data_IF_514651540403
#
_entry.id   IF_514651540403
#
_cell.length_a   1.000
_cell.length_b   1.000
_cell.length_c   1.000
_cell.angle_alpha   90.00
_cell.angle_beta   90.00
_cell.angle_gamma   90.00
#
_symmetry.space_group_name_H-M   'P 1'
#
loop_
_entity.id
_entity.type
_entity.pdbx_description
1 polymer ?
#
# COMPACT_ATOMS: atom_id res chain seq x y z
N UNK A 1 35.19 -6.91 -3.45
CA UNK A 1 34.17 -6.89 -4.16
C UNK A 1 33.88 -5.75 -4.93
N UNK A 2 33.06 -6.06 -6.55
CA UNK A 2 33.48 -5.62 -7.31
C UNK A 2 32.39 -3.91 -7.25
N UNK A 3 32.83 -2.78 -7.14
CA UNK A 3 32.70 -1.52 -7.57
C UNK A 3 31.15 -1.53 -7.94
N UNK A 4 30.07 -2.28 -8.00
CA UNK A 4 28.99 -2.10 -8.50
C UNK A 4 27.83 -1.29 -8.20
N UNK A 5 27.28 -0.45 -8.44
CA UNK A 5 26.49 0.61 -7.79
C UNK A 5 24.89 0.43 -8.22
N UNK A 6 23.96 0.46 -7.32
CA UNK A 6 22.69 0.23 -8.10
C UNK A 6 22.02 0.99 -7.49
N UNK A 7 20.83 2.22 -7.99
CA UNK A 7 20.43 3.42 -7.29
C UNK A 7 18.83 2.20 -7.96
N UNK A 8 17.89 1.89 -6.91
CA UNK A 8 16.03 2.07 -6.77
C UNK A 8 15.99 2.64 -6.59
N UNK A 9 15.23 3.49 -7.28
CA UNK A 9 13.96 4.52 -7.08
C UNK A 9 12.52 4.18 -7.39
N UNK A 10 12.04 3.73 -5.86
CA UNK A 10 10.96 3.35 -5.69
C UNK A 10 9.89 4.62 -6.07
N UNK A 11 8.49 4.59 -7.05
CA UNK A 11 7.58 5.10 -6.87
C UNK A 11 6.51 4.65 -6.01
N UNK A 12 6.32 5.30 -5.12
CA UNK A 12 4.70 4.66 -4.71
C UNK A 12 3.29 4.96 -5.31
N UNK A 13 2.78 3.84 -6.24
CA UNK A 13 1.45 4.48 -6.77
C UNK A 13 1.97 4.82 -7.66
N UNK A 14 2.75 4.38 -8.50
CA UNK A 14 2.81 5.32 -10.05
C UNK A 14 2.02 4.48 -10.98
N UNK A 15 0.99 5.53 -11.63
CA UNK A 15 0.23 4.14 -12.30
C UNK A 15 0.95 4.53 -13.74
N UNK A 16 0.91 2.73 -14.43
CA UNK A 16 1.77 3.08 -16.30
C UNK A 16 0.72 3.68 -17.15
N UNK A 17 -0.45 4.25 -16.88
CA UNK A 17 -1.10 5.38 -17.78
C UNK A 17 -0.57 6.25 -17.77
N UNK A 18 -0.17 7.24 -16.54
CA UNK A 18 0.32 8.41 -16.55
C UNK A 18 1.81 8.26 -16.81
N UNK A 19 2.86 7.15 -16.78
CA UNK A 19 3.95 7.42 -16.38
C UNK A 19 4.45 7.42 -17.98
N UNK A 20 3.88 5.63 -18.63
CA UNK A 20 3.90 5.27 -20.28
C UNK A 20 3.25 6.35 -20.99
N UNK A 21 1.54 6.83 -20.79
CA UNK A 21 0.44 7.01 -21.49
C UNK A 21 1.37 9.02 -21.95
N UNK A 22 2.54 9.40 -20.55
CA UNK A 22 2.62 10.92 -20.83
C UNK A 22 3.82 11.03 -20.57
N UNK A 23 4.81 9.74 -21.19
CA UNK A 23 6.39 10.06 -21.08
C UNK A 23 7.55 10.86 -22.09
N UNK A 24 6.67 11.34 -22.85
CA UNK A 24 6.95 12.41 -23.64
C UNK A 24 7.39 13.86 -22.99
N UNK A 25 6.40 14.22 -21.49
CA UNK A 25 6.48 14.83 -20.59
C UNK A 25 7.63 15.02 -19.25
N UNK A 26 8.14 13.73 -19.82
CA UNK A 26 9.18 13.64 -18.37
C UNK A 26 10.17 12.71 -19.12
N UNK A 27 11.38 14.40 -19.27
CA UNK A 27 12.57 13.93 -20.40
C UNK A 27 13.38 12.95 -19.69
N UNK A 28 13.41 12.59 -18.32
CA UNK A 28 14.49 11.58 -17.85
C UNK A 28 14.12 10.30 -17.58
N UNK A 29 12.65 9.72 -17.14
CA UNK A 29 11.89 8.77 -17.16
C UNK A 29 12.32 8.47 -18.76
N UNK A 30 12.00 8.93 -19.95
CA UNK A 30 11.80 8.59 -21.35
C UNK A 30 13.34 8.43 -21.38
N UNK A 31 14.37 8.90 -21.02
CA UNK A 31 15.99 8.89 -21.54
C UNK A 31 15.98 7.53 -20.69
N UNK A 32 15.49 7.47 -19.37
CA UNK A 32 15.98 6.16 -19.03
C UNK A 32 15.10 4.57 -19.26
N UNK A 33 14.09 5.08 -20.31
CA UNK A 33 13.23 3.84 -20.99
C UNK A 33 13.76 3.71 -22.06
N UNK A 34 13.99 4.97 -23.15
CA UNK A 34 14.87 4.66 -24.60
C UNK A 34 16.68 3.95 -24.34
N UNK A 35 17.28 4.15 -23.05
CA UNK A 35 18.60 3.45 -22.67
C UNK A 35 18.30 1.76 -22.67
N UNK A 36 17.30 1.52 -21.67
CA UNK A 36 16.82 0.58 -21.37
C UNK A 36 15.82 -0.10 -21.52
N UNK A 37 15.22 -0.73 -20.70
CA UNK A 37 14.30 -2.14 -20.70
C UNK A 37 13.11 -0.95 -19.72
N UNK A 38 11.69 -1.41 -20.00
CA UNK A 38 10.75 -0.80 -19.78
C UNK A 38 9.44 -1.62 -19.86
N UNK A 39 8.49 -1.68 -19.11
CA UNK A 39 7.44 -2.32 -19.07
C UNK A 39 6.20 -2.40 -18.07
N UNK A 40 4.77 -2.79 -18.04
CA UNK A 40 4.02 -2.78 -17.19
C UNK A 40 4.78 -4.27 -16.50
N UNK A 41 4.53 -3.97 -15.01
CA UNK A 41 5.10 -5.15 -13.77
C UNK A 41 3.56 -5.31 -13.39
N UNK A 42 3.34 -6.38 -13.15
CA UNK A 42 2.04 -7.12 -12.77
C UNK A 42 2.75 -6.68 -11.03
N UNK A 43 1.32 -6.06 -10.08
CA UNK A 43 2.11 -6.09 -8.61
C UNK A 43 1.45 -7.29 -8.15
N UNK A 44 2.03 -7.54 -6.90
CA UNK A 44 1.64 -8.51 -6.00
C UNK A 44 0.19 -8.94 -5.49
N UNK A 45 -0.48 -9.84 -4.83
CA UNK A 45 -1.89 -9.73 -4.87
C UNK A 45 -1.69 -9.79 -3.24
N UNK A 46 -1.85 -9.01 -2.13
CA UNK A 46 -3.05 -7.87 -2.89
C UNK A 46 -2.07 -6.76 -3.34
N UNK A 47 -2.18 -6.04 -3.86
CA UNK A 47 -1.68 -4.39 -4.55
C UNK A 47 -1.66 -3.88 -3.74
N UNK A 48 -0.94 -4.17 -2.65
CA UNK A 48 -0.81 -3.21 -1.38
C UNK A 48 0.43 -2.44 -0.60
N UNK A 49 0.56 -1.27 -0.71
CA UNK A 49 1.94 -1.01 -0.76
C UNK A 49 3.06 -1.83 0.37
N UNK A 50 2.82 -2.09 1.53
CA UNK A 50 3.68 -2.81 2.63
C UNK A 50 3.73 -4.48 1.89
N UNK A 51 2.91 -5.39 1.13
CA UNK A 51 3.32 -6.12 1.19
C UNK A 51 4.15 -6.45 -0.52
N UNK A 52 4.07 -5.40 -0.85
CA UNK A 52 4.34 -5.51 -2.86
C UNK A 52 5.79 -4.63 -2.77
N UNK A 53 6.25 -3.80 -2.00
CA UNK A 53 7.38 -3.51 -1.56
C UNK A 53 8.37 -4.93 -0.82
N UNK A 54 7.85 -5.28 -0.12
CA UNK A 54 8.43 -6.39 0.84
C UNK A 54 8.53 -7.71 0.31
N UNK A 55 7.64 -7.77 -1.08
CA UNK A 55 7.73 -9.41 -2.31
C UNK A 55 8.90 -8.52 -2.82
N UNK A 56 8.99 -7.15 -3.35
CA UNK A 56 10.44 -6.68 -4.02
C UNK A 56 11.52 -6.90 -3.68
N UNK A 57 11.52 -6.55 -2.24
CA UNK A 57 12.39 -7.03 -1.13
C UNK A 57 13.31 -8.08 -0.60
N UNK A 58 12.38 -8.79 -1.15
CA UNK A 58 12.50 -10.52 -0.44
C UNK A 58 12.47 -11.94 -1.83
N UNK A 59 11.80 -10.93 -2.59
CA UNK A 59 11.43 -12.18 -3.56
C UNK A 59 10.61 -13.14 -3.50
N UNK A 60 10.09 -13.02 -2.17
CA UNK A 60 9.04 -14.13 -1.51
C UNK A 60 7.38 -13.37 -1.62
N UNK A 61 6.84 -14.14 -1.70
CA UNK A 61 5.24 -13.75 -1.74
C UNK A 61 4.27 -13.00 -0.12
N UNK A 62 3.24 -12.90 -0.88
CA UNK A 62 2.40 -12.31 0.72
C UNK A 62 2.53 -13.56 1.54
N UNK A 63 1.91 -14.73 1.14
CA UNK A 63 1.24 -16.08 1.87
C UNK A 63 2.88 -15.84 2.80
N UNK A 64 3.74 -16.14 1.89
CA UNK A 64 5.21 -16.75 2.70
C UNK A 64 5.62 -15.62 3.84
N UNK A 65 5.35 -14.63 3.53
CA UNK A 65 5.75 -12.92 4.42
C UNK A 65 4.48 -12.77 5.36
N UNK A 66 3.29 -13.38 4.84
CA UNK A 66 2.14 -13.30 6.17
C UNK A 66 1.73 -11.74 6.07
N UNK A 67 1.97 -11.09 4.95
CA UNK A 67 1.44 -10.06 4.75
C UNK A 67 0.28 -9.72 3.67
N UNK A 68 -0.95 -9.28 4.57
CA UNK A 68 -1.78 -9.42 3.41
C UNK A 68 -2.54 -8.02 3.69
N UNK A 69 -1.95 -7.09 3.87
CA UNK A 69 -2.10 -5.22 3.92
C UNK A 69 -1.42 -4.67 5.17
N UNK A 70 -2.14 -3.47 5.60
CA UNK A 70 -1.47 -2.87 6.99
C UNK A 70 -1.98 -3.25 8.44
N UNK A 71 -3.23 -3.95 8.57
CA UNK A 71 -3.59 -4.37 9.19
C UNK A 71 -3.81 -6.50 9.47
N UNK A 72 -3.76 -6.81 10.35
CA UNK A 72 -3.72 -8.33 10.89
C UNK A 72 -4.29 -9.08 11.73
N UNK A 73 -5.03 -9.90 11.78
CA UNK A 73 -5.59 -10.55 12.83
C UNK A 73 -4.62 -10.66 13.69
N UNK A 74 -4.91 -10.95 15.50
CA UNK A 74 -3.70 -11.52 15.71
C UNK A 74 -4.66 -12.38 16.89
N UNK A 75 -4.13 -13.88 16.45
CA UNK A 75 -4.36 -15.26 17.26
C UNK A 75 -5.73 -15.37 17.42
N UNK A 76 -6.39 -15.16 15.98
CA UNK A 76 -7.50 -15.39 15.06
C UNK A 76 -8.61 -14.51 16.03
N UNK A 77 -8.22 -13.55 17.03
CA UNK A 77 -9.88 -13.23 17.90
C UNK A 77 -10.73 -11.45 16.72
N UNK A 78 -11.42 -11.47 17.28
CA UNK A 78 -12.56 -10.78 16.84
C UNK A 78 -12.05 -9.09 16.56
N UNK A 79 -11.04 -8.20 17.54
CA UNK A 79 -11.38 -7.47 17.75
C UNK A 79 -10.13 -7.07 18.03
N UNK A 80 -8.65 -7.77 18.13
CA UNK A 80 -7.38 -8.06 18.08
C UNK A 80 -6.92 -8.31 17.11
N UNK A 81 -5.85 -6.76 16.78
CA UNK A 81 -5.37 -6.53 15.31
C UNK A 81 -3.76 -6.21 16.11
N UNK A 82 -3.32 -5.87 14.76
CA UNK A 82 -1.51 -5.47 14.71
C UNK A 82 -1.31 -4.85 13.53
N UNK A 83 -0.70 -3.88 13.59
CA UNK A 83 -0.60 -3.20 12.42
C UNK A 83 1.32 -3.62 11.88
N UNK A 84 1.48 -3.56 10.25
CA UNK A 84 2.72 -4.15 9.58
C UNK A 84 3.55 -2.92 10.19
N UNK A 85 4.88 -3.48 10.47
CA UNK A 85 5.67 -2.82 10.54
C UNK A 85 6.92 -3.56 10.32
N UNK A 86 8.18 -3.22 10.22
CA UNK A 86 9.59 -3.57 10.25
C UNK A 86 9.54 -4.88 10.72
N UNK A 87 9.32 -5.09 12.03
CA UNK A 87 9.04 -6.40 12.69
C UNK A 87 9.21 -7.70 12.72
N UNK A 88 7.94 -7.34 11.85
CA UNK A 88 7.01 -8.66 11.07
C UNK A 88 7.44 -8.98 9.74
N UNK A 89 8.42 -8.31 9.35
CA UNK A 89 9.26 -9.03 8.61
C UNK A 89 10.63 -9.63 8.67
N UNK A 90 10.66 -10.96 9.00
CA UNK A 90 11.09 -12.14 9.15
C UNK A 90 12.76 -12.37 8.36
N UNK A 91 12.02 -12.40 7.22
CA UNK A 91 12.64 -12.85 6.05
C UNK A 91 13.71 -11.91 5.45
N UNK A 92 14.75 -12.73 5.33
CA UNK A 92 16.04 -11.77 4.38
C UNK A 92 15.99 -11.06 3.54
N UNK A 93 16.02 -9.41 3.69
CA UNK A 93 15.83 -8.45 2.27
C UNK A 93 17.24 -8.60 1.40
N UNK A 94 17.40 -7.85 0.29
CA UNK A 94 18.30 -7.87 -0.29
C UNK A 94 19.56 -6.93 -0.16
N UNK A 95 18.93 -6.00 0.85
CA UNK A 95 19.77 -5.17 1.77
C UNK A 95 20.66 -6.11 3.02
N UNK A 96 20.20 -7.13 3.60
CA UNK A 96 20.60 -8.09 4.65
C UNK A 96 21.80 -9.03 3.33
N UNK A 97 21.52 -9.42 2.29
CA UNK A 97 22.52 -10.18 1.40
C UNK A 97 23.40 -9.56 1.19
N UNK A 98 23.54 -8.02 0.90
CA UNK A 98 24.70 -7.15 0.24
C UNK A 98 25.38 -6.61 1.62
N UNK A 99 25.00 -6.79 2.74
CA UNK A 99 25.59 -6.57 3.94
C UNK A 99 26.43 -8.08 4.32
N UNK A 100 25.69 -9.08 4.33
CA UNK A 100 26.24 -10.14 4.40
C UNK A 100 27.67 -10.54 2.99
N UNK A 101 27.45 -10.08 2.05
CA UNK A 101 28.36 -9.92 0.87
C UNK A 101 29.64 -8.64 0.88
N UNK A 102 29.57 -8.48 2.64
CA UNK A 102 30.66 -7.02 2.76
C UNK A 102 30.05 -5.68 2.03
N UNK A 103 29.18 -5.57 1.59
CA UNK A 103 28.25 -4.18 0.73
C UNK A 103 27.76 -3.00 1.61
N UNK A 104 27.60 -2.30 1.17
CA UNK A 104 26.76 -1.46 2.11
C UNK A 104 25.57 -0.69 1.35
N UNK A 105 24.18 -0.41 2.50
CA UNK A 105 23.10 0.33 1.82
C UNK A 105 22.72 1.25 2.15
N UNK A 106 22.32 2.16 1.44
CA UNK A 106 21.48 3.39 1.89
C UNK A 106 19.90 2.94 1.44
N UNK A 107 19.53 3.38 2.54
CA UNK A 107 17.22 3.11 2.75
C UNK A 107 17.23 4.05 2.86
N UNK A 108 16.32 4.79 2.19
CA UNK A 108 15.34 5.94 2.22
C UNK A 108 13.67 5.23 2.15
N UNK A 109 13.14 6.09 3.66
CA UNK A 109 11.81 5.65 3.62
C UNK A 109 11.13 4.41 2.39
N UNK A 110 11.74 3.03 2.83
CA UNK A 110 11.31 2.04 1.83
C UNK A 110 10.59 1.13 2.52
N UNK A 111 9.11 1.02 2.90
CA UNK A 111 8.04 0.45 3.75
C UNK A 111 8.64 -0.88 3.48
N UNK A 112 8.08 -1.70 5.22
CA UNK A 112 7.80 -1.21 6.49
C UNK A 112 9.34 -0.73 6.56
N UNK A 113 9.60 0.50 7.66
CA UNK A 113 11.05 0.69 7.96
C UNK A 113 10.79 1.30 9.12
N UNK A 114 9.98 0.93 10.04
CA UNK A 114 9.64 1.29 11.44
C UNK A 114 9.09 0.75 12.38
N UNK A 115 9.58 0.70 13.63
CA UNK A 115 10.98 1.01 13.54
C UNK A 115 12.06 0.88 13.12
N UNK A 116 13.35 1.92 13.09
CA UNK A 116 14.36 1.56 12.33
C UNK A 116 14.97 -0.29 12.71
N UNK A 117 16.04 -0.95 11.70
CA UNK A 117 16.51 -1.82 12.24
C UNK A 117 17.97 -1.66 11.64
N UNK A 118 19.24 -2.39 12.24
CA UNK A 118 20.16 -2.62 11.97
C UNK A 118 20.17 -2.52 10.22
N UNK A 119 21.08 -1.96 9.59
CA UNK A 119 21.59 -2.75 8.05
C UNK A 119 23.14 -1.81 7.78
N UNK A 120 23.67 -2.82 7.10
CA UNK A 120 25.15 -2.54 6.86
C UNK A 120 25.31 -1.23 6.17
N UNK A 121 24.83 -0.03 6.90
CA UNK A 121 24.71 1.37 5.80
C UNK A 121 24.38 2.25 6.99
N UNK A 122 22.95 2.51 5.88
CA UNK A 122 22.27 3.70 6.40
C UNK A 122 20.78 3.34 5.98
N UNK A 123 19.64 3.69 6.97
CA UNK A 123 18.28 3.49 7.20
C UNK A 123 17.77 4.29 7.57
N UNK A 124 16.78 5.40 6.71
CA UNK A 124 15.46 6.42 7.30
C UNK A 124 14.19 5.34 6.81
N UNK A 125 13.67 5.38 7.88
CA UNK A 125 12.34 4.96 8.20
C UNK A 125 11.11 5.78 7.51
N UNK A 126 10.30 5.14 7.10
CA UNK A 126 9.21 5.25 6.01
C UNK A 126 7.85 6.00 6.52
N UNK A 127 6.82 6.26 5.89
CA UNK A 127 5.64 6.90 6.06
C UNK A 127 5.20 6.68 7.05
N UNK A 128 4.91 5.24 7.68
CA UNK A 128 4.47 4.58 8.72
C UNK A 128 5.23 5.07 10.19
N UNK A 129 5.95 5.82 9.91
CA UNK A 129 6.78 6.38 11.34
C UNK A 129 5.28 7.53 11.74
N UNK A 130 5.33 7.05 13.33
CA UNK A 130 4.56 8.38 13.95
C UNK A 130 5.02 9.20 13.97
N UNK A 131 4.10 10.01 14.54
CA UNK A 131 4.45 11.63 14.16
C UNK A 131 5.01 11.57 16.17
N UNK A 132 5.76 13.08 15.92
CA UNK A 132 5.88 13.15 17.52
C UNK A 132 7.51 13.36 17.92
N UNK A 133 7.95 13.83 19.09
CA UNK A 133 9.71 13.87 19.11
C UNK A 133 9.82 12.76 19.72
N UNK A 134 11.01 12.30 19.96
CA UNK A 134 12.33 11.60 20.52
C UNK A 134 11.53 10.18 20.39
N UNK A 135 11.68 9.70 18.96
CA UNK A 135 11.31 8.36 18.62
C UNK A 135 12.87 8.42 17.33
N UNK A 136 13.45 6.88 17.83
CA UNK A 136 14.53 6.77 16.88
C UNK A 136 13.37 6.38 15.60
N UNK A 137 14.01 6.81 14.48
CA UNK A 137 13.82 7.10 12.82
C UNK A 137 14.61 6.96 12.04
N UNK A 138 16.09 6.50 12.49
CA UNK A 138 17.07 6.39 11.77
C UNK A 138 18.01 4.80 12.20
N UNK A 139 18.81 4.24 11.32
CA UNK A 139 20.10 3.95 11.81
C UNK A 139 21.01 4.02 10.77
N UNK A 140 22.15 4.50 11.39
CA UNK A 140 22.56 4.40 12.93
C UNK A 140 21.80 5.48 13.27
N UNK A 141 21.09 5.52 15.05
CA UNK A 141 20.48 6.79 15.47
C UNK A 141 21.45 8.07 15.25
N UNK A 142 22.46 8.46 15.61
CA UNK A 142 23.21 9.63 15.01
C UNK A 142 22.63 10.14 13.63
N UNK A 143 22.15 9.54 12.25
CA UNK A 143 21.93 10.01 11.18
C UNK A 143 20.99 10.76 11.02
N UNK A 144 20.00 10.48 12.23
CA UNK A 144 19.34 11.34 12.45
C UNK A 144 19.21 12.65 12.92
N UNK A 145 20.59 12.81 13.87
CA UNK A 145 21.08 14.32 13.91
C UNK A 145 21.95 14.79 13.02
N UNK A 146 22.30 14.36 12.00
CA UNK A 146 23.27 14.78 11.19
C UNK A 146 22.33 15.44 10.15
N UNK A 147 21.17 14.56 10.36
CA UNK A 147 19.98 15.09 9.04
C UNK A 147 19.06 16.40 9.97
N UNK A 148 18.96 16.32 11.19
CA UNK A 148 18.13 17.27 11.56
C UNK A 148 19.24 18.89 11.50
N UNK A 149 20.04 18.69 11.86
CA UNK A 149 21.17 20.04 12.23
C UNK A 149 21.09 20.57 10.32
N UNK A 150 21.57 19.66 9.70
CA UNK A 150 21.62 19.99 7.85
C UNK A 150 20.56 20.89 7.30
N UNK A 151 19.40 20.56 7.63
CA UNK A 151 18.04 20.15 6.69
C UNK A 151 17.25 20.49 7.87
N UNK A 152 17.19 20.87 8.97
CA UNK A 152 15.89 20.44 9.93
C UNK A 152 15.01 18.92 9.79
N UNK A 153 14.30 19.09 10.70
CA UNK A 153 13.35 17.95 10.60
C UNK A 153 13.06 16.63 9.48
N UNK A 154 13.22 15.81 9.13
CA UNK A 154 12.59 14.89 8.07
C UNK A 154 11.23 14.86 8.32
N UNK A 155 10.43 14.93 6.86
CA UNK A 155 8.71 14.78 6.71
C UNK A 155 8.69 13.67 6.26
N UNK A 156 8.29 12.46 7.11
CA UNK A 156 8.00 11.44 6.80
C UNK A 156 6.47 11.27 5.74
N UNK A 157 5.78 11.57 6.52
CA UNK A 157 4.07 11.99 5.34
C UNK A 157 3.21 13.30 5.93
N UNK A 158 2.01 13.24 4.69
CA UNK A 158 1.20 14.73 4.83
C UNK A 158 0.15 13.90 5.36
N UNK A 159 -0.59 14.71 5.67
CA UNK A 159 -2.51 14.54 6.44
C UNK A 159 -2.53 14.61 4.64
N UNK A 160 -2.67 13.62 4.24
CA UNK A 160 -3.32 13.79 3.07
C UNK A 160 -5.12 13.42 2.88
N UNK A 161 -6.06 12.73 3.40
CA UNK A 161 -7.36 12.72 3.68
C UNK A 161 -7.68 14.07 4.63
N UNK A 162 -7.64 15.48 3.96
CA UNK A 162 -8.15 16.36 4.14
C UNK A 162 -8.91 17.38 2.77
N UNK A 163 -9.64 18.01 2.73
CA UNK A 163 -10.31 18.97 2.10
C UNK A 163 -9.78 20.46 1.60
N UNK A 164 -8.80 20.86 2.41
CA UNK A 164 -7.80 21.69 1.91
C UNK A 164 -6.95 21.01 0.92
N UNK A 165 -7.08 21.13 -0.16
CA UNK A 165 -6.28 20.62 -1.35
C UNK A 165 -5.49 21.85 -1.27
N UNK A 166 -5.34 22.90 -1.53
CA UNK A 166 -4.17 23.72 -1.42
C UNK A 166 -2.99 23.51 -0.17
N UNK A 167 -3.30 23.43 0.34
CA UNK A 167 -2.44 22.70 1.58
C UNK A 167 -1.83 21.54 1.49
N UNK A 168 -2.90 20.38 1.19
CA UNK A 168 -1.85 19.01 1.05
C UNK A 168 -1.34 19.42 0.18
N UNK A 169 -1.40 20.27 -1.14
CA UNK A 169 -0.91 20.25 -2.31
C UNK A 169 0.78 20.93 -1.84
N UNK A 170 1.11 21.62 -0.97
CA UNK A 170 1.91 22.06 -0.38
C UNK A 170 2.77 21.64 0.26
N UNK A 171 1.58 21.18 1.15
CA UNK A 171 2.70 19.78 2.27
C UNK A 171 3.19 18.80 1.64
N UNK A 172 2.86 18.14 0.33
CA UNK A 172 3.48 17.13 -0.69
C UNK A 172 4.82 17.50 -1.26
N UNK A 173 4.90 18.75 -1.95
CA UNK A 173 5.81 19.14 -2.61
C UNK A 173 7.37 19.38 -1.33
N UNK A 174 6.72 20.03 -0.45
CA UNK A 174 7.61 20.26 0.59
C UNK A 174 8.30 19.21 1.38
N UNK A 175 7.67 17.98 0.99
CA UNK A 175 8.18 16.43 1.91
C UNK A 175 9.27 16.26 0.73
N UNK A 176 8.44 16.14 -0.54
CA UNK A 176 9.45 15.93 -1.79
C UNK A 176 10.51 16.57 -1.79
N UNK A 177 10.54 17.78 -1.41
CA UNK A 177 11.85 18.48 -1.64
C UNK A 177 12.92 18.15 -0.70
N UNK A 178 12.36 17.94 0.73
CA UNK A 178 13.15 17.68 2.11
C UNK A 178 13.46 16.32 1.69
N UNK A 179 13.06 15.29 1.03
CA UNK A 179 13.67 14.14 0.83
C UNK A 179 14.98 13.91 -0.09
N UNK A 180 14.76 14.60 -1.19
CA UNK A 180 15.36 14.99 -2.32
C UNK A 180 16.73 15.70 -1.56
N UNK A 181 16.42 16.59 -1.00
CA UNK A 181 17.67 17.22 -0.30
C UNK A 181 18.57 16.53 0.52
N UNK A 182 17.96 15.17 1.34
CA UNK A 182 18.64 14.65 2.09
C UNK A 182 19.20 13.64 1.34
N UNK A 183 18.67 12.58 0.24
CA UNK A 183 19.06 11.79 -0.65
C UNK A 183 20.15 12.56 -1.24
N UNK A 184 20.04 14.04 -2.33
CA UNK A 184 20.84 14.57 -2.71
C UNK A 184 22.35 14.41 -1.45
N UNK A 185 22.51 14.49 -0.48
CA UNK A 185 23.42 14.40 0.39
C UNK A 185 23.93 13.22 0.87
N UNK A 186 23.25 12.58 0.89
CA UNK A 186 23.25 10.80 1.45
C UNK A 186 24.35 10.26 0.11
N UNK A 187 23.36 10.55 -1.01
CA UNK A 187 24.09 9.64 -2.07
C UNK A 187 25.92 10.02 -2.60
N UNK A 188 26.29 11.41 -1.89
CA UNK A 188 27.59 11.54 -2.47
C UNK A 188 28.42 11.88 -0.59
N UNK A 189 27.99 11.69 0.36
CA UNK A 189 28.39 11.82 1.61
C UNK A 189 28.43 10.26 2.27
N UNK A 190 27.45 9.47 1.51
CA UNK A 190 27.85 7.96 2.53
C UNK A 190 28.17 7.04 1.62
N UNK A 191 29.12 6.21 2.10
CA UNK A 191 29.11 4.54 1.00
C UNK A 191 28.03 4.18 0.45
N UNK A 192 27.84 3.76 -0.35
CA UNK A 192 26.83 2.49 -0.78
C UNK A 192 27.08 1.62 -2.01
N UNK A 193 26.56 0.49 -2.39
CA UNK A 193 26.54 -0.32 -3.01
C UNK A 193 24.89 -0.36 -3.59
N UNK A 194 23.87 -0.51 -2.57
CA UNK A 194 22.56 -0.02 -3.24
C UNK A 194 22.05 1.01 -2.18
N UNK A 195 21.64 1.97 -3.20
CA UNK A 195 20.99 2.98 -2.78
C UNK A 195 19.38 2.80 -3.34
N UNK A 196 18.47 2.51 -2.05
CA UNK A 196 16.91 2.67 -2.41
C UNK A 196 15.72 3.03 -1.69
N UNK A 197 15.31 4.14 -2.53
CA UNK A 197 14.37 5.15 -1.73
C UNK A 197 12.84 4.59 -2.19
N UNK A 198 11.95 4.96 -1.69
CA UNK A 198 10.47 5.01 -2.01
C UNK A 198 10.31 6.53 -1.83
N UNK A 199 9.32 7.16 -3.17
CA UNK A 199 8.81 8.66 -2.70
C UNK A 199 7.47 7.98 -2.56
N UNK A 200 6.66 8.30 -1.55
CA UNK A 200 5.16 8.15 -1.10
C UNK A 200 4.75 9.49 -2.13
N UNK A 201 4.99 10.39 -1.97
CA UNK A 201 4.04 11.70 -2.83
C UNK A 201 3.87 11.07 -4.63
N UNK A 202 3.70 10.47 -4.77
CA UNK A 202 3.28 9.91 -6.09
C UNK A 202 2.24 9.20 -5.25
N UNK A 203 2.03 8.92 -4.37
CA UNK A 203 0.82 8.00 -3.56
C UNK A 203 -0.48 9.06 -3.38
N UNK A 204 0.60 9.93 -2.66
CA UNK A 204 -0.51 10.90 -1.67
C UNK A 204 -1.19 12.41 -2.83
N UNK A 205 -0.38 12.27 -3.62
CA UNK A 205 -1.09 13.17 -5.06
C UNK A 205 -1.67 12.31 -5.22
N UNK A 206 -2.07 11.19 -5.98
CA UNK A 206 -3.03 10.27 -6.18
C UNK A 206 -4.38 10.54 -5.81
N UNK A 207 -3.89 9.76 -4.38
CA UNK A 207 -5.37 10.10 -3.50
C UNK A 207 -6.00 11.00 -3.46
N UNK A 208 -5.16 12.64 -3.03
CA UNK A 208 -5.85 13.34 -3.14
C UNK A 208 -6.44 14.04 -4.21
N UNK A 209 -5.82 14.20 -5.51
CA UNK A 209 -6.09 14.83 -6.97
C UNK A 209 -6.69 14.11 -8.15
N UNK A 210 -6.66 12.41 -7.81
CA UNK A 210 -7.32 11.75 -9.07
C UNK A 210 -8.64 12.62 -9.88
N UNK A 211 -9.56 12.43 -8.95
CA UNK A 211 -10.47 13.27 -8.86
C UNK A 211 -10.76 14.44 -10.49
N UNK A 212 -9.68 15.10 -9.96
CA UNK A 212 -9.47 16.32 -10.49
C UNK A 212 -9.05 16.20 -12.19
N UNK A 213 -8.36 15.06 -12.34
CA UNK A 213 -7.61 15.09 -13.78
C UNK A 213 -7.95 13.64 -14.49
N UNK A 214 -8.73 13.16 -14.11
CA UNK A 214 -9.66 11.90 -14.72
C UNK A 214 -10.50 12.13 -15.03
N UNK A 215 -11.19 12.35 -16.15
CA UNK A 215 -12.35 13.28 -16.95
C UNK A 215 -14.05 12.38 -17.01
N UNK A 216 -13.28 10.99 -16.64
CA UNK A 216 -14.20 9.98 -16.73
C UNK A 216 -14.93 9.83 -15.26
N UNK A 217 -13.87 10.43 -14.27
CA UNK A 217 -14.62 10.48 -13.20
C UNK A 217 -15.94 11.25 -12.93
N UNK A 218 -16.67 10.12 -12.05
CA UNK A 218 -18.08 11.08 -11.74
C UNK A 218 -18.16 12.48 -10.88
N UNK A 219 -17.09 12.64 -9.83
CA UNK A 219 -16.78 14.28 -9.31
C UNK A 219 -15.85 14.97 -10.76
N UNK A 220 -16.05 14.53 -11.57
CA UNK A 220 -14.67 15.74 -12.11
C UNK A 220 -15.82 16.93 -12.60
N UNK A 221 -14.58 17.99 -12.36
CA UNK A 221 -15.33 19.07 -13.43
C UNK A 221 -14.41 20.02 -14.32
N UNK A 222 -15.25 20.28 -15.30
CA UNK A 222 -14.38 20.42 -16.26
C UNK A 222 -13.55 22.39 -15.97
N UNK A 223 -12.28 22.09 -16.24
CA UNK A 223 -11.42 24.11 -15.53
C UNK A 223 -11.23 23.77 -14.58
N UNK A 224 -11.02 22.69 -13.69
CA UNK A 224 -10.77 23.03 -12.16
C UNK A 224 -9.86 22.98 -12.17
N UNK A 225 -8.93 23.97 -11.27
CA UNK A 225 -7.89 24.49 -10.99
C UNK A 225 -6.53 23.13 -11.10
N UNK A 226 -7.25 22.05 -10.64
CA UNK A 226 -6.37 21.14 -9.87
C UNK A 226 -6.24 19.98 -10.95
N UNK A 227 -6.41 20.07 -12.35
CA UNK A 227 -6.56 19.55 -13.59
C UNK A 227 -5.36 18.79 -13.65
N UNK A 228 -4.25 19.60 -13.66
CA UNK A 228 -2.97 19.15 -13.75
C UNK A 228 -1.86 19.00 -13.06
N UNK A 229 -2.62 18.92 -11.15
CA UNK A 229 -1.87 18.71 -10.26
C UNK A 229 -0.95 16.96 -10.29
N UNK A 230 -1.43 16.44 -10.65
CA UNK A 230 -0.88 15.42 -10.56
C UNK A 230 0.34 15.12 -11.78
N UNK A 231 0.12 15.82 -13.06
CA UNK A 231 0.94 15.76 -13.94
C UNK A 231 2.28 16.53 -13.79
N UNK A 232 1.70 17.96 -13.33
CA UNK A 232 2.88 18.63 -12.69
C UNK A 232 4.02 18.16 -11.61
N UNK A 233 3.28 17.77 -10.81
CA UNK A 233 4.09 16.96 -9.81
C UNK A 233 5.08 15.48 -10.22
N UNK A 234 4.44 15.12 -10.90
CA UNK A 234 4.91 13.79 -11.85
C UNK A 234 6.51 14.83 -12.45
N UNK A 235 6.51 15.77 -13.23
CA UNK A 235 7.24 16.73 -13.69
C UNK A 235 8.48 16.83 -12.61
N UNK A 236 7.76 17.68 -11.77
CA UNK A 236 9.32 17.97 -11.07
C UNK A 236 9.65 17.06 -10.41
N UNK A 237 8.99 15.73 -10.10
CA UNK A 237 9.74 14.87 -9.50
C UNK A 237 10.51 14.17 -10.47
N UNK A 238 10.35 13.99 -12.03
CA UNK A 238 11.26 13.14 -13.28
C UNK A 238 12.90 14.71 -13.28
N UNK A 239 12.24 15.75 -12.88
CA UNK A 239 13.98 16.73 -12.76
C UNK A 239 14.48 16.50 -11.64
N UNK A 240 13.47 16.28 -10.28
CA UNK A 240 14.62 15.65 -9.21
C UNK A 240 15.45 14.48 -8.94
N UNK A 241 14.69 13.28 -9.84
CA UNK A 241 15.18 11.87 -10.03
C UNK A 241 16.13 12.43 -11.07
N UNK A 242 16.36 13.15 -12.24
CA UNK A 242 17.47 13.60 -13.10
C UNK A 242 18.31 13.50 -11.91
N UNK A 243 18.60 14.70 -11.04
CA UNK A 243 19.53 15.44 -10.69
C UNK A 243 20.43 14.05 -9.65
N UNK A 244 19.71 13.40 -8.99
CA UNK A 244 20.17 12.35 -8.35
C UNK A 244 20.53 11.40 -9.12
N UNK A 245 20.28 11.00 -10.12
CA UNK A 245 20.80 9.85 -11.14
C UNK A 245 22.52 10.59 -11.57
N UNK A 246 22.31 11.72 -12.08
CA UNK A 246 23.61 12.22 -12.81
C UNK A 246 24.41 12.51 -10.69
N UNK A 247 24.19 12.14 -9.75
CA UNK A 247 25.00 12.04 -8.58
C UNK A 247 25.18 11.06 -8.45
N UNK A 248 24.67 9.78 -8.81
CA UNK A 248 24.97 8.24 -9.08
C UNK A 248 26.09 8.07 -9.67
N UNK A 249 26.58 8.79 -10.87
CA UNK A 249 27.77 8.15 -11.42
C UNK A 249 27.21 7.48 -12.68
N UNK A 250 27.21 7.86 -13.81
CA UNK A 250 27.20 6.69 -14.76
C UNK A 250 27.65 5.13 -15.49
N UNK A 251 28.16 4.61 -13.85
CA UNK A 251 28.43 3.49 -13.93
C UNK A 251 27.60 2.91 -12.96
N UNK A 252 26.84 3.43 -12.27
CA UNK A 252 25.51 2.86 -11.55
C UNK A 252 23.98 2.81 -12.18
N UNK A 253 23.80 1.70 -12.49
CA UNK A 253 22.83 0.83 -12.22
C UNK A 253 21.37 1.21 -12.04
N UNK A 254 20.39 2.08 -12.70
CA UNK A 254 19.61 2.07 -12.18
C UNK A 254 18.06 1.84 -12.62
N UNK A 255 17.10 1.23 -11.58
CA UNK A 255 15.97 0.92 -11.54
C UNK A 255 15.04 1.79 -10.82
N UNK A 256 13.79 1.92 -11.98
CA UNK A 256 12.64 2.62 -11.41
C UNK A 256 11.28 1.93 -11.56
N UNK A 257 10.92 1.74 -10.01
CA UNK A 257 10.10 0.58 -9.64
C UNK A 257 8.62 0.86 -8.97
N UNK A 258 7.38 0.45 -9.02
CA UNK A 258 6.62 0.95 -8.44
C UNK A 258 6.30 -0.40 -8.21
N UNK A 259 5.55 -0.29 -6.66
CA UNK A 259 4.64 -1.55 -6.06
C UNK A 259 3.30 -1.52 -6.53
N UNK A 260 2.32 -0.59 -6.95
CA UNK A 260 1.32 -0.87 -7.50
C UNK A 260 1.11 0.12 -8.13
N UNK A 261 -0.18 0.31 -8.91
CA UNK A 261 -0.27 1.84 -9.65
C UNK A 261 -2.28 2.32 -8.80
N UNK A 262 -3.04 3.21 -9.77
CA UNK A 262 -3.80 4.00 -8.92
C UNK A 262 -4.97 3.91 -10.61
N UNK A 263 -6.32 4.04 -9.90
CA UNK A 263 -7.38 4.49 -10.79
C UNK A 263 -8.46 4.43 -10.43
N UNK A 264 -9.41 4.98 -10.83
CA UNK A 264 -10.68 5.62 -10.59
C UNK A 264 -11.58 4.77 -9.50
N UNK A 265 -11.57 5.80 -8.71
CA UNK A 265 -12.75 4.96 -7.56
C UNK A 265 -13.98 5.11 -7.82
N UNK A 266 -14.94 4.47 -8.20
CA UNK A 266 -16.02 4.41 -8.62
C UNK A 266 -17.37 4.25 -7.42
N UNK A 267 -17.02 3.91 -6.23
CA UNK A 267 -17.38 3.92 -5.12
C UNK A 267 -16.90 3.15 -4.38
N UNK A 268 -17.77 2.72 -3.13
CA UNK A 268 -17.08 1.64 -2.26
C UNK A 268 -18.57 0.63 -1.87
N UNK A 269 -18.38 -0.32 -2.13
CA UNK A 269 -19.27 -1.81 -1.84
C UNK A 269 -19.46 -2.20 0.02
N UNK A 270 -20.46 -2.02 0.31
CA UNK A 270 -20.90 -2.34 1.76
C UNK A 270 -20.68 -3.85 2.20
N UNK A 271 -19.68 -4.36 2.26
CA UNK A 271 -19.08 -5.73 2.24
C UNK A 271 -20.22 -6.52 3.15
N UNK A 272 -20.40 -5.75 4.84
CA UNK A 272 -21.16 -6.66 5.80
C UNK A 272 -22.15 -6.23 6.31
N UNK A 273 -22.50 -4.76 5.36
CA UNK A 273 -24.33 -4.82 4.80
C UNK A 273 -24.96 -6.31 3.64
N UNK A 274 -24.07 -6.56 3.51
CA UNK A 274 -23.92 -7.44 2.26
C UNK A 274 -24.46 -8.97 3.15
N UNK A 275 -23.22 -9.09 3.77
CA UNK A 275 -23.25 -10.33 4.91
C UNK A 275 -24.39 -10.34 5.38
N UNK A 276 -24.93 -9.69 6.00
CA UNK A 276 -25.99 -9.51 6.90
C UNK A 276 -27.47 -9.56 6.07
N UNK A 277 -27.85 -9.06 4.45
CA UNK A 277 -28.74 -9.56 4.03
C UNK A 277 -28.90 -11.12 3.34
N UNK A 278 -27.69 -11.76 3.14
CA UNK A 278 -27.35 -12.83 2.91
C UNK A 278 -27.27 -13.62 4.14
N UNK A 279 -27.72 -13.46 5.07
CA UNK A 279 -27.24 -14.14 6.27
C UNK A 279 -25.90 -15.15 7.20
N UNK A 280 -25.22 -14.31 6.39
CA UNK A 280 -23.38 -14.34 6.73
C UNK A 280 -23.27 -13.83 8.34
N UNK A 281 -23.71 -12.45 8.31
CA UNK A 281 -23.28 -11.88 9.71
C UNK A 281 -24.59 -11.62 9.88
N UNK A 282 -24.62 -11.92 11.57
CA UNK A 282 -25.75 -11.57 12.83
C UNK A 282 -24.98 -10.08 13.41
N UNK A 283 -25.55 -9.50 13.22
CA UNK A 283 -25.85 -7.88 14.72
C UNK A 283 -26.54 -8.14 16.14
N UNK A 284 -26.41 -8.05 17.09
CA UNK A 284 -27.60 -7.88 18.09
C UNK A 284 -28.65 -6.77 17.54
N UNK A 285 -27.98 -5.44 17.39
CA UNK A 285 -29.05 -4.08 17.08
C UNK A 285 -28.18 -3.78 15.56
N UNK A 286 -29.03 -3.53 14.89
CA UNK A 286 -28.31 -2.72 13.43
C UNK A 286 -27.95 -1.09 13.71
N UNK A 287 -26.62 -0.98 13.56
CA UNK A 287 -26.60 1.26 13.87
C UNK A 287 -26.89 1.64 13.20
N UNK A 288 -27.63 2.88 13.35
CA UNK A 288 -27.92 3.97 12.07
C UNK A 288 -27.16 4.75 11.94
N UNK A 289 -25.85 4.75 12.06
CA UNK A 289 -24.79 5.54 11.67
C UNK A 289 -23.86 4.30 11.41
N UNK A 290 -22.68 5.14 10.41
CA UNK A 290 -21.39 4.62 10.12
C UNK A 290 -21.01 4.12 11.33
N UNK A 291 -20.97 2.71 11.68
CA UNK A 291 -20.25 2.28 12.80
C UNK A 291 -18.93 1.17 12.54
N UNK A 292 -17.85 1.10 12.70
CA UNK A 292 -16.82 0.09 13.09
C UNK A 292 -17.32 -1.24 13.31
N UNK A 293 -17.06 -2.46 12.60
CA UNK A 293 -17.09 -3.82 13.49
C UNK A 293 -16.78 -3.88 15.25
N UNK A 294 -15.57 -3.46 15.36
CA UNK A 294 -15.00 -3.11 16.91
C UNK A 294 -15.96 -2.49 17.72
N UNK A 295 -16.81 -1.70 17.17
CA UNK A 295 -18.00 -0.80 18.06
C UNK A 295 -19.26 -1.46 17.99
N UNK A 296 -19.71 -2.68 17.64
CA UNK A 296 -21.03 -3.03 17.07
C UNK A 296 -20.55 -4.86 18.02
N UNK A 297 -22.09 -4.77 18.72
CA UNK A 297 -22.51 -6.10 19.55
C UNK A 297 -22.73 -7.08 18.08
N UNK A 298 -21.70 -8.02 18.01
CA UNK A 298 -21.91 -8.53 16.80
C UNK A 298 -22.64 -9.64 17.75
N UNK A 299 -23.51 -10.87 16.98
CA UNK A 299 -23.74 -12.33 17.44
C UNK A 299 -22.99 -13.56 16.81
N UNK A 300 -21.62 -13.80 17.24
CA UNK A 300 -21.08 -14.57 17.04
C UNK A 300 -21.32 -16.10 16.95
N UNK A 301 -22.43 -16.09 17.97
CA UNK A 301 -23.26 -17.75 17.84
C UNK A 301 -24.45 -17.60 16.37
N UNK A 302 -24.47 -16.46 15.48
CA UNK A 302 -25.37 -16.90 14.80
C UNK A 302 -24.22 -16.17 13.66
N UNK A 303 -23.24 -16.00 13.53
CA UNK A 303 -21.92 -15.28 12.49
C UNK A 303 -21.80 -16.34 11.81
N UNK A 304 -21.81 -16.63 10.70
CA UNK A 304 -20.86 -17.81 9.60
C UNK A 304 -19.56 -17.01 9.36
N UNK A 305 -19.73 -15.76 8.77
CA UNK A 305 -18.46 -14.68 8.12
C UNK A 305 -18.67 -13.18 8.36
N UNK A 306 -17.79 -12.56 8.30
CA UNK A 306 -17.38 -11.05 8.23
C UNK A 306 -16.35 -10.81 7.48
N UNK A 307 -16.06 -9.80 7.16
CA UNK A 307 -14.95 -8.76 6.54
C UNK A 307 -14.75 -7.47 7.09
N UNK A 308 -13.35 -7.21 6.70
CA UNK A 308 -12.55 -6.35 6.97
C UNK A 308 -12.56 -5.35 5.76
N UNK A 309 -12.91 -4.46 5.68
CA UNK A 309 -13.22 -3.22 4.14
C UNK A 309 -11.49 -2.72 3.87
N UNK A 310 -11.54 -2.11 2.64
CA UNK A 310 -10.29 -1.80 2.74
C UNK A 310 -10.58 -1.53 0.65
N UNK A 311 -9.40 -1.34 0.12
CA UNK A 311 -8.96 -1.67 -1.09
C UNK A 311 -9.70 -2.94 -1.96
N UNK A 312 -9.24 -3.96 -1.14
CA UNK A 312 -10.31 -5.41 -1.12
C UNK A 312 -10.95 -5.60 0.29
N UNK A 313 -11.85 -6.25 0.07
CA UNK A 313 -12.24 -7.28 1.08
C UNK A 313 -11.66 -8.38 1.68
N UNK A 314 -11.19 -8.44 2.75
CA UNK A 314 -11.08 -9.55 3.67
C UNK A 314 -12.02 -9.96 4.40
N UNK A 315 -12.45 -11.35 3.78
CA UNK A 315 -13.01 -12.11 4.38
C UNK A 315 -12.88 -13.30 5.10
N UNK A 316 -13.26 -13.53 6.51
CA UNK A 316 -13.00 -14.52 7.22
C UNK A 316 -14.47 -15.29 7.57
N UNK A 317 -14.02 -16.47 7.84
CA UNK A 317 -15.15 -17.42 8.28
C UNK A 317 -15.22 -17.65 10.01
N UNK A 318 -16.28 -17.96 10.34
CA UNK A 318 -16.24 -18.19 11.98
C UNK A 318 -16.07 -19.64 12.36
N UNK A 319 -14.99 -20.29 12.10
CA UNK A 319 -14.55 -21.72 12.10
C UNK A 319 -14.61 -22.21 14.05
N UNK A 320 -15.39 -23.10 14.22
CA UNK A 320 -15.28 -24.02 15.63
C UNK A 320 -13.89 -24.19 14.96
N UNK A 321 -13.25 -23.86 17.04
CA UNK A 321 -12.03 -24.20 17.02
C UNK A 321 -11.12 -23.61 16.68
N UNK A 322 -11.47 -22.53 15.48
CA UNK A 322 -10.59 -21.84 15.34
C UNK A 322 -10.93 -20.56 16.27
N UNK A 323 -11.87 -20.30 15.52
CA UNK A 323 -12.27 -18.68 16.59
C UNK A 323 -12.85 -18.64 17.79
N UNK A 324 -13.23 -18.14 18.95
CA UNK A 324 -13.19 -18.23 20.22
C UNK A 324 -14.78 -18.41 20.08
N UNK A 325 -15.49 -17.78 19.35
CA UNK A 325 -16.84 -18.44 19.33
C UNK A 325 -17.62 -18.61 17.71
N UNK A 326 -16.56 -19.86 17.41
CA UNK A 326 -16.70 -20.62 16.10
C UNK A 326 -18.01 -21.51 15.54
N UNK A 327 -18.57 -21.12 14.66
CA UNK A 327 -20.58 -21.77 14.50
C UNK A 327 -20.00 -22.91 13.52
N UNK A 328 -18.99 -22.75 12.43
CA UNK A 328 -18.57 -23.68 11.36
C UNK A 328 -17.90 -24.76 11.59
N UNK A 329 -18.86 -26.26 11.31
CA UNK A 329 -17.71 -27.11 11.82
C UNK A 329 -16.39 -27.66 10.94
N UNK A 330 -14.97 -27.76 11.30
CA UNK A 330 -13.92 -27.75 10.44
C UNK A 330 -14.02 -28.83 9.23
N UNK A 331 -15.09 -29.61 9.70
CA UNK A 331 -15.40 -30.27 8.32
C UNK A 331 -16.46 -29.73 7.19
N UNK A 332 -17.15 -28.47 7.07
CA UNK A 332 -17.86 -28.08 6.55
C UNK A 332 -17.13 -26.83 5.95
N UNK A 333 -16.07 -26.34 6.39
CA UNK A 333 -15.19 -25.08 6.09
C UNK A 333 -15.08 -24.43 4.43
N UNK A 334 -14.87 -25.97 3.82
CA UNK A 334 -14.49 -25.76 2.63
C UNK A 334 -16.10 -25.65 1.57
N UNK A 335 -16.93 -26.02 1.86
CA UNK A 335 -18.16 -26.14 0.87
C UNK A 335 -18.82 -24.48 1.98
N UNK A 336 -18.70 -23.96 3.00
CA UNK A 336 -19.41 -23.44 3.20
C UNK A 336 -18.28 -21.61 3.01
N UNK A 337 -17.29 -21.67 2.89
CA UNK A 337 -16.10 -21.43 1.91
C UNK A 337 -16.43 -21.09 0.26
N UNK A 338 -17.00 -22.00 -0.47
CA UNK A 338 -17.00 -22.46 -1.82
C UNK A 338 -18.71 -21.42 -1.64
N UNK A 339 -19.48 -21.49 -1.26
CA UNK A 339 -21.00 -21.62 -1.30
C UNK A 339 -20.81 -19.68 -1.16
N UNK A 340 -19.69 -19.08 -0.05
CA UNK A 340 -20.25 -17.81 0.15
C UNK A 340 -18.97 -17.46 -0.86
N UNK A 341 -17.79 -17.82 -1.54
CA UNK A 341 -17.17 -17.50 -2.99
C UNK A 341 -18.24 -17.63 -4.26
N UNK A 342 -18.85 -18.04 -4.35
CA UNK A 342 -20.16 -18.61 -5.64
C UNK A 342 -20.76 -16.83 -5.44
N UNK A 343 -21.51 -16.60 -4.46
CA UNK A 343 -22.22 -15.53 -4.01
C UNK A 343 -21.74 -14.62 -4.07
N UNK A 344 -20.18 -14.36 -3.57
CA UNK A 344 -19.95 -13.03 -3.77
C UNK A 344 -18.80 -12.70 -4.85
N UNK A 345 -18.79 -13.53 -5.65
CA UNK A 345 -18.42 -13.54 -7.24
C UNK A 345 -19.83 -13.16 -8.37
N UNK A 346 -20.71 -13.65 -7.48
CA UNK A 346 -22.66 -13.17 -8.27
C UNK A 346 -22.88 -11.59 -8.16
N UNK A 347 -22.01 -11.21 -7.19
CA UNK A 347 -22.56 -9.56 -6.39
C UNK A 347 -22.36 -8.53 -8.40
N UNK A 348 -23.42 -7.77 -8.10
CA UNK A 348 -23.65 -6.75 -9.08
C UNK A 348 -23.44 -5.26 -8.91
N UNK A 349 -23.00 -4.32 -9.63
CA UNK A 349 -23.14 -3.40 -9.24
C UNK A 349 -24.56 -2.47 -8.80
N UNK A 350 -24.33 -1.24 -8.89
CA UNK A 350 -25.91 -0.73 -8.33
C UNK A 350 -27.08 -0.39 -9.30
N UNK A 351 -27.06 -0.78 -10.59
CA UNK A 351 -27.79 -0.35 -11.56
C UNK A 351 -27.99 -1.77 -12.12
N UNK A 352 -27.40 -3.40 -11.67
CA UNK A 352 -27.49 -4.23 -11.75
C UNK A 352 -26.64 -5.06 -12.94
N UNK A 353 -25.68 -3.84 -13.37
CA UNK A 353 -24.77 -4.55 -14.03
C UNK A 353 -23.43 -5.59 -13.76
N UNK A 354 -22.46 -6.25 -14.56
CA UNK A 354 -21.95 -7.13 -14.12
C UNK A 354 -20.43 -6.57 -13.26
N UNK A 355 -20.23 -7.14 -12.79
CA UNK A 355 -18.61 -7.03 -11.87
C UNK A 355 -17.73 -7.67 -12.61
N UNK A 356 -16.60 -7.25 -12.35
CA UNK A 356 -15.31 -8.22 -12.77
C UNK A 356 -15.16 -8.28 -11.28
N UNK A 357 -15.69 -8.89 -10.57
CA UNK A 357 -15.73 -9.14 -9.01
C UNK A 357 -14.29 -10.58 -8.85
N UNK A 358 -13.54 -10.64 -8.66
CA UNK A 358 -12.10 -11.39 -8.20
C UNK A 358 -12.13 -11.91 -7.10
N UNK A 359 -12.58 -13.22 -6.74
CA UNK A 359 -12.16 -14.04 -5.25
C UNK A 359 -11.20 -14.79 -4.92
N UNK A 360 -10.23 -14.62 -4.17
CA UNK A 360 -9.53 -15.55 -4.18
C UNK A 360 -9.39 -16.45 -2.62
N UNK A 361 -9.10 -18.00 -3.31
CA UNK A 361 -8.68 -18.67 -1.86
C UNK A 361 -7.32 -18.41 -1.68
N UNK A 362 -6.50 -17.98 -0.53
CA UNK A 362 -5.33 -17.85 -0.15
C UNK A 362 -4.23 -19.58 -0.54
N UNK A 363 -5.17 -20.28 -0.22
CA UNK A 363 -4.41 -21.53 -0.21
C UNK A 363 -4.28 -22.27 -1.60
N UNK A 364 -4.81 -21.45 -2.55
CA UNK A 364 -4.80 -21.88 -3.57
C UNK A 364 -4.10 -21.09 -4.64
N UNK A 365 -3.67 -19.88 -4.14
CA UNK A 365 -3.02 -19.03 -4.87
C UNK A 365 -1.29 -18.66 -4.45
N UNK A 366 -1.18 -18.88 -2.84
CA UNK A 366 0.14 -18.93 -2.55
C UNK A 366 0.36 -20.60 -2.59
N UNK A 367 1.77 -20.91 -2.40
CA UNK A 367 2.13 -21.95 -2.15
C UNK A 367 2.50 -21.86 -0.62
N UNK A 368 2.67 -21.01 0.43
CA UNK A 368 3.06 -21.12 1.86
C UNK A 368 2.05 -20.18 2.45
N UNK A 369 1.02 -20.27 3.84
CA UNK A 369 0.44 -18.93 4.06
C UNK A 369 1.30 -19.14 5.58
N UNK A 370 1.67 -17.80 6.15
CA UNK A 370 1.89 -17.63 6.81
C UNK A 370 0.95 -16.54 7.85
N UNK A 371 0.58 -16.39 9.04
CA UNK A 371 0.14 -15.62 10.17
C UNK A 371 -1.47 -16.21 10.18
N UNK A 372 -2.12 -14.96 9.90
CA UNK A 372 -3.27 -15.32 10.02
C UNK A 372 -4.06 -14.60 8.89
N UNK A 373 -4.51 -15.24 7.67
CA UNK A 373 -4.93 -15.22 6.61
C UNK A 373 -6.36 -15.02 6.53
N UNK A 374 -6.41 -14.35 5.26
CA UNK A 374 -8.19 -14.39 5.29
C UNK A 374 -8.62 -15.34 4.70
N UNK A 375 -10.01 -16.05 4.98
CA UNK A 375 -10.45 -17.50 4.05
C UNK A 375 -10.76 -17.05 2.67
N UNK A 376 -10.87 -15.76 2.32
CA UNK A 376 -11.31 -15.16 1.01
C UNK A 376 -10.69 -13.79 0.86
N UNK A 377 -10.14 -13.28 -0.24
CA UNK A 377 -9.56 -12.19 -0.86
C UNK A 377 -10.48 -11.65 -1.91
N UNK A 378 -10.97 -10.02 -1.86
CA UNK A 378 -12.40 -9.93 -2.59
C UNK A 378 -12.16 -8.70 -3.54
N UNK A 379 -11.76 -8.81 -4.55
CA UNK A 379 -11.65 -7.54 -5.51
C UNK A 379 -12.87 -7.13 -6.42
N UNK A 380 -13.46 -6.49 -5.65
CA UNK A 380 -14.67 -5.71 -6.12
C UNK A 380 -14.76 -5.18 -7.56
N UNK A 381 -15.13 -5.27 -8.49
CA UNK A 381 -15.18 -4.54 -10.39
C UNK A 381 -13.71 -4.55 -10.30
N UNK A 382 -12.52 -5.34 -10.46
CA UNK A 382 -11.42 -5.06 -10.54
C UNK A 382 -10.72 -3.97 -10.27
N UNK A 383 -11.17 -4.02 -8.60
CA UNK A 383 -11.04 -2.68 -7.34
C UNK A 383 -11.37 -1.25 -8.23
N UNK A 384 -12.42 -1.14 -8.87
CA UNK A 384 -13.31 0.12 -9.06
C UNK A 384 -14.28 0.45 -7.99
N UNK A 385 -14.49 -0.39 -7.33
CA UNK A 385 -15.20 -0.18 -5.94
C UNK A 385 -14.50 -0.99 -4.78
N UNK A 386 -13.98 -0.05 -4.26
CA UNK A 386 -13.14 -0.44 -2.48
C UNK A 386 -14.38 -0.96 -1.73
N UNK A 387 -14.15 -2.30 -0.67
CA UNK A 387 -14.68 -2.15 0.34
C UNK A 387 -15.10 -1.94 1.35
N UNK A 388 -16.06 -1.36 1.99
CA UNK A 388 -16.38 -0.70 3.19
C UNK A 388 -16.75 -1.52 4.26
N UNK A 389 -15.85 -1.65 5.37
CA UNK A 389 -16.00 -2.66 6.11
C UNK A 389 -17.12 -2.20 7.52
N UNK A 390 -17.54 -1.01 7.72
CA UNK A 390 -18.59 -0.34 8.52
C UNK A 390 -20.09 -0.75 7.96
N UNK A 391 -21.04 -0.43 8.80
CA UNK A 391 -22.17 -1.05 9.12
C UNK A 391 -22.95 0.82 9.18
N UNK A 392 -24.10 0.55 9.20
CA UNK A 392 -25.34 1.67 9.30
C UNK A 392 -25.35 2.67 8.40
N UNK A 393 -24.81 1.92 6.78
CA UNK A 393 -25.33 3.19 5.86
C UNK A 393 -26.13 2.59 5.14
N UNK A 394 -27.02 2.30 5.86
CA UNK A 394 -28.82 2.16 5.40
C UNK A 394 -28.62 1.59 3.46
N UNK A 395 -27.29 1.40 2.85
CA UNK A 395 -27.09 1.00 1.57
C UNK A 395 -26.27 0.08 1.32
N UNK A 396 -26.13 -1.04 0.20
CA UNK A 396 -25.17 -1.37 -0.06
C UNK A 396 -23.81 -0.58 -0.95
N UNK A 397 -24.00 0.34 -1.56
CA UNK A 397 -23.29 1.17 -2.38
C UNK A 397 -23.53 2.70 -1.99
N UNK A 398 -21.88 2.99 -1.38
CA UNK A 398 -21.46 4.22 -1.63
C UNK A 398 -21.04 5.20 -2.44
N UNK A 399 -21.11 6.87 -3.40
CA UNK A 399 -20.90 7.24 -4.05
C UNK A 399 -19.08 7.80 -3.32
N UNK A 400 -18.40 7.48 -4.01
CA UNK A 400 -17.25 8.07 -3.79
C UNK A 400 -16.39 9.37 -4.38
#
# INVERSE_FOLDING_TARGET
MNDRKVLVVGLDCAAPEIVFGRRDEFPVLKGLMDRGLSGKLRSSDPPITIPAWMVMATGLDPGRLGLYGFRHRKGYSYDEMWIANSRAVHAKKLWDHIGEAGGRSTLVSVPPSYPPYPVAGNLISCFITPPGPGKETTFPPGLKDEIEERFGPYIFDVVFRTEDRDQILREIYAMTEKRFEVMDWLITAKPWNLFWFVEIGVDRIHHAFWKYMDRAHHLYESGNRFENAIVDYYKYLDGRIGRLVAKAGDDTAVLVVSDHGAKRMKGAFCVNEWLIERGWLAVKERPSKPTSLDDLAIDWTKTRAWAWGGYYARVFLNIDGREPQGVIPPEDYEEERDALLAELKGIRGPNGEPWETRVIKPQEYYEELEGEYPDLMVYFDDLYWRSAGTLGHGTMYLPE
#
